data_IF_044881550512
#
_entry.id   IF_044881550512
#
_cell.length_a   1.000
_cell.length_b   1.000
_cell.length_c   1.000
_cell.angle_alpha   90.00
_cell.angle_beta   90.00
_cell.angle_gamma   90.00
#
_symmetry.space_group_name_H-M   'P 1'
#
loop_
_entity.id
_entity.type
_entity.pdbx_description
1 polymer ?
#
# COMPACT_ATOMS: atom_id res chain seq x y z
N UNK A 1 4.22 -0.03 -11.88
CA UNK A 1 4.37 -0.16 -10.33
C UNK A 1 3.10 -1.13 -9.99
N UNK A 2 3.20 -1.87 -8.67
CA UNK A 2 1.89 -2.42 -8.10
C UNK A 2 1.53 -1.61 -6.77
N UNK A 3 0.50 -1.30 -7.15
CA UNK A 3 -0.55 -0.99 -5.21
C UNK A 3 -1.50 -1.88 -5.03
N UNK A 4 -1.32 -2.87 -3.68
CA UNK A 4 -2.28 -3.25 -3.27
C UNK A 4 -1.80 -4.20 -1.90
N UNK A 5 -3.30 -4.64 -1.89
CA UNK A 5 -3.03 -5.34 0.02
C UNK A 5 -2.77 -6.89 -0.24
N UNK A 6 -1.86 -7.69 0.41
CA UNK A 6 -2.49 -8.88 1.02
C UNK A 6 -3.15 -9.30 1.94
N UNK A 7 -3.97 -10.04 2.23
CA UNK A 7 -4.56 -10.69 3.46
C UNK A 7 -4.68 -12.41 3.22
N UNK A 8 -4.58 -12.46 4.40
CA UNK A 8 -4.77 -14.14 5.01
C UNK A 8 -6.09 -14.30 5.69
N UNK A 9 -7.06 -15.30 5.27
CA UNK A 9 -8.73 -15.23 5.73
C UNK A 9 -9.26 -16.61 5.70
N UNK A 10 -9.84 -16.79 6.44
CA UNK A 10 -10.48 -18.16 6.70
C UNK A 10 -11.10 -18.38 5.18
N UNK A 11 -11.27 -19.05 4.33
CA UNK A 11 -12.25 -19.13 3.18
C UNK A 11 -13.38 -19.12 3.51
N UNK A 12 -14.07 -19.10 4.60
CA UNK A 12 -15.75 -19.41 5.00
C UNK A 12 -15.86 -18.08 4.84
N UNK A 13 -15.27 -16.56 5.47
CA UNK A 13 -15.50 -15.59 5.62
C UNK A 13 -14.44 -14.89 4.39
N UNK A 14 -14.07 -15.24 2.94
CA UNK A 14 -13.31 -14.66 2.43
C UNK A 14 -14.61 -13.42 1.44
N UNK A 15 -15.78 -13.26 1.52
CA UNK A 15 -16.46 -12.50 0.77
C UNK A 15 -16.70 -11.35 1.70
N UNK A 16 -16.74 -11.84 3.28
CA UNK A 16 -16.37 -10.37 4.54
C UNK A 16 -14.94 -9.98 4.42
N UNK A 17 -13.45 -10.52 4.04
CA UNK A 17 -12.57 -9.77 4.03
C UNK A 17 -12.58 -8.77 2.89
N UNK A 18 -12.46 -9.36 1.66
CA UNK A 18 -13.04 -8.51 0.28
C UNK A 18 -13.62 -7.33 0.37
N UNK A 19 -14.60 -7.56 1.19
CA UNK A 19 -15.45 -6.07 1.03
C UNK A 19 -14.96 -5.38 2.01
N UNK A 20 -13.88 -5.39 3.25
CA UNK A 20 -13.78 -4.76 4.29
C UNK A 20 -12.45 -4.31 3.34
N UNK A 21 -11.65 -5.12 2.69
CA UNK A 21 -10.33 -4.63 2.14
C UNK A 21 -11.04 -3.50 0.95
N UNK A 22 -11.74 -3.97 -0.16
CA UNK A 22 -11.82 -2.91 -0.91
C UNK A 22 -12.61 -1.55 -0.37
N UNK A 23 -13.64 -1.63 0.54
CA UNK A 23 -13.90 -0.21 1.22
C UNK A 23 -12.87 0.26 2.19
N UNK A 24 -12.03 -0.35 2.43
CA UNK A 24 -10.58 0.65 2.85
C UNK A 24 -10.05 0.79 2.00
N UNK A 25 -10.24 0.84 1.16
CA UNK A 25 -9.20 1.33 -0.55
C UNK A 25 -10.17 2.57 -0.81
N UNK A 26 -11.58 2.33 -0.73
CA UNK A 26 -12.46 3.21 -1.34
C UNK A 26 -12.79 4.47 -0.33
N UNK A 27 -12.48 4.26 0.82
CA UNK A 27 -12.46 5.68 2.18
C UNK A 27 -11.51 5.84 1.85
N UNK A 28 -10.20 5.89 0.51
CA UNK A 28 -9.18 6.86 0.67
C UNK A 28 -9.74 8.10 -0.13
N UNK A 29 -10.30 7.32 -1.32
CA UNK A 29 -10.77 8.22 -2.54
C UNK A 29 -11.44 9.16 -1.58
N UNK A 30 -12.22 10.71 -2.02
CA UNK A 30 -12.62 11.89 -1.60
C UNK A 30 -13.99 11.73 -2.16
N UNK A 31 -14.67 10.65 -2.45
CA UNK A 31 -15.95 10.19 -2.96
C UNK A 31 -16.62 9.99 -1.93
N UNK A 32 -17.89 9.99 -1.98
CA UNK A 32 -18.82 9.53 -1.19
C UNK A 32 -19.28 9.19 -0.26
N UNK A 33 -17.96 8.07 0.34
CA UNK A 33 -17.80 7.72 2.01
C UNK A 33 -16.46 8.27 2.63
N UNK A 34 -15.81 8.87 1.82
CA UNK A 34 -14.66 8.78 2.67
C UNK A 34 -14.55 9.88 3.48
N UNK A 35 -13.64 8.97 5.04
CA UNK A 35 -13.29 9.25 5.95
C UNK A 35 -11.82 10.33 5.30
N UNK A 36 -11.47 11.24 5.26
CA UNK A 36 -10.49 12.15 4.74
C UNK A 36 -9.29 11.25 5.71
N UNK A 37 -8.09 10.60 4.83
CA UNK A 37 -6.95 11.05 6.31
C UNK A 37 -6.48 11.71 7.19
N UNK A 38 -6.14 11.43 8.08
CA UNK A 38 -5.96 12.58 9.49
C UNK A 38 -4.29 12.91 9.37
N UNK A 39 -4.53 14.05 9.70
CA UNK A 39 -2.69 14.56 10.11
C UNK A 39 -2.41 13.24 11.00
N UNK A 40 -3.05 12.38 12.19
CA UNK A 40 -2.82 11.84 13.32
C UNK A 40 -2.47 10.46 12.29
N UNK A 41 -2.95 10.06 11.94
CA UNK A 41 -2.73 8.73 10.55
C UNK A 41 -0.93 8.81 9.82
N UNK A 42 -1.61 10.29 9.07
CA UNK A 42 -0.36 10.09 8.23
C UNK A 42 1.44 10.23 9.61
N UNK A 43 1.01 10.66 10.39
CA UNK A 43 2.43 10.90 11.30
C UNK A 43 2.56 9.41 11.55
N UNK A 44 1.55 8.79 11.91
CA UNK A 44 1.91 7.51 12.39
C UNK A 44 2.47 6.52 11.45
N UNK A 45 1.61 6.56 10.06
CA UNK A 45 2.48 5.57 8.90
C UNK A 45 4.23 6.05 9.00
N UNK A 46 4.24 7.70 9.01
CA UNK A 46 5.84 8.17 8.60
C UNK A 46 6.76 7.28 9.62
N UNK A 47 6.16 7.64 11.02
CA UNK A 47 6.36 6.46 12.57
C UNK A 47 6.77 5.12 12.04
N UNK A 48 5.99 4.45 11.31
CA UNK A 48 5.83 2.84 11.09
C UNK A 48 7.13 2.74 9.95
N UNK A 49 7.03 3.49 9.53
CA UNK A 49 7.91 3.24 7.70
C UNK A 49 9.30 3.84 8.06
N UNK A 50 9.58 4.74 9.33
CA UNK A 50 10.71 5.10 9.65
C UNK A 50 11.57 3.90 10.50
N UNK A 51 10.31 3.58 11.49
CA UNK A 51 10.81 2.36 12.59
C UNK A 51 11.52 0.70 11.45
N UNK A 52 10.69 0.65 10.73
CA UNK A 52 10.91 -0.42 9.96
C UNK A 52 11.83 0.10 8.80
N UNK A 53 12.07 0.62 8.46
CA UNK A 53 13.72 0.95 7.67
C UNK A 53 14.68 1.26 8.77
N UNK A 54 14.93 1.50 9.77
CA UNK A 54 16.14 1.73 10.94
C UNK A 54 15.99 0.14 11.54
N UNK A 55 15.27 -0.68 11.44
CA UNK A 55 15.13 -2.53 11.54
C UNK A 55 15.87 -3.13 10.49
N UNK A 56 15.70 -2.82 9.43
CA UNK A 56 15.71 -3.18 8.15
C UNK A 56 17.63 -2.91 7.71
N UNK A 57 18.23 -1.78 7.92
CA UNK A 57 19.00 -1.80 8.02
C UNK A 57 20.15 -2.24 9.37
N UNK A 58 19.50 -2.64 9.97
CA UNK A 58 20.34 -3.56 11.13
C UNK A 58 21.60 -4.51 10.36
N UNK A 59 21.02 -4.94 9.10
CA UNK A 59 20.94 -5.95 8.59
C UNK A 59 22.04 -5.99 6.86
N UNK A 60 23.16 -5.95 7.23
CA UNK A 60 24.43 -5.78 5.91
C UNK A 60 24.35 -5.95 4.45
N UNK A 61 23.05 -7.08 5.07
CA UNK A 61 22.54 -8.25 4.01
C UNK A 61 21.06 -7.08 2.68
N UNK A 62 20.28 -6.62 3.57
CA UNK A 62 19.69 -5.69 3.13
C UNK A 62 20.01 -3.94 3.32
N UNK A 63 21.13 -3.77 3.74
CA UNK A 63 21.78 -2.58 2.91
C UNK A 63 22.51 -2.65 1.69
N UNK A 64 23.16 -3.99 1.02
CA UNK A 64 23.65 -4.40 0.15
C UNK A 64 22.51 -4.62 -0.89
N UNK A 65 20.84 -5.43 -0.66
CA UNK A 65 20.10 -5.13 -1.48
C UNK A 65 19.71 -4.07 -2.04
N UNK A 66 19.42 -2.82 -0.72
CA UNK A 66 19.00 -1.57 -0.91
C UNK A 66 19.86 -0.60 -2.21
N UNK A 67 21.01 -0.84 -1.79
CA UNK A 67 21.94 -0.15 -2.60
C UNK A 67 21.82 -0.68 -4.39
N UNK A 68 22.14 -1.81 -3.86
CA UNK A 68 22.26 -2.66 -5.34
C UNK A 68 21.26 -2.85 -6.49
N UNK A 69 19.72 -2.96 -5.39
CA UNK A 69 18.72 -2.82 -6.59
C UNK A 69 18.41 -1.14 -6.99
N UNK A 70 18.72 -0.27 -6.37
CA UNK A 70 18.39 0.90 -6.60
C UNK A 70 19.81 1.19 -7.49
N UNK A 71 20.87 0.88 -8.21
CA UNK A 71 22.06 1.21 -9.00
C UNK A 71 21.48 0.94 -9.83
N UNK A 72 20.96 -0.37 -10.01
CA UNK A 72 20.57 -1.03 -11.14
C UNK A 72 18.80 -1.03 -11.82
N UNK A 73 17.94 -0.81 -10.84
CA UNK A 73 16.88 -0.13 -11.55
C UNK A 73 16.53 1.52 -11.37
N UNK A 74 17.55 2.59 -11.49
CA UNK A 74 17.28 3.55 -10.89
C UNK A 74 18.38 4.78 -10.93
N UNK A 75 19.53 4.29 -11.60
CA UNK A 75 20.74 4.83 -11.71
C UNK A 75 21.16 5.91 -10.87
N UNK A 76 20.02 6.06 -9.35
CA UNK A 76 20.17 7.05 -8.71
C UNK A 76 20.14 6.19 -7.20
N UNK A 77 21.44 6.59 -6.59
CA UNK A 77 21.49 6.36 -5.32
C UNK A 77 21.03 7.16 -3.94
N UNK A 78 19.98 6.85 -3.42
CA UNK A 78 19.57 8.04 -2.00
C UNK A 78 20.11 7.24 -1.14
N UNK A 79 20.48 7.62 -0.04
CA UNK A 79 21.38 7.25 1.45
C UNK A 79 19.63 7.38 2.01
N UNK A 80 19.47 6.64 2.92
CA UNK A 80 18.59 5.93 4.18
C UNK A 80 18.09 7.63 4.67
N UNK A 81 19.24 8.51 4.97
CA UNK A 81 18.73 9.58 5.46
C UNK A 81 17.82 10.67 4.61
N UNK A 82 18.38 10.79 3.25
CA UNK A 82 17.26 11.73 2.63
C UNK A 82 16.28 10.46 2.21
N UNK A 83 16.37 9.43 2.11
CA UNK A 83 14.87 8.94 2.21
C UNK A 83 14.13 9.14 3.35
N UNK A 84 14.24 9.75 4.35
CA UNK A 84 13.78 9.70 5.97
C UNK A 84 13.45 11.20 5.61
N UNK A 85 14.28 12.22 5.22
CA UNK A 85 14.07 13.23 5.24
C UNK A 85 12.83 13.70 4.30
N UNK A 86 13.10 13.38 3.41
CA UNK A 86 11.44 12.79 2.09
C UNK A 86 10.40 12.26 2.43
N UNK A 87 10.29 11.33 3.14
CA UNK A 87 9.41 11.00 3.90
C UNK A 87 8.99 11.67 4.89
N UNK A 88 9.18 12.35 5.98
CA UNK A 88 8.97 13.51 6.84
C UNK A 88 8.15 14.38 6.36
N UNK A 89 8.89 14.72 4.83
CA UNK A 89 8.07 15.86 4.16
C UNK A 89 6.77 15.66 3.09
N UNK A 90 6.79 14.82 3.08
CA UNK A 90 5.23 14.22 2.98
C UNK A 90 4.01 14.75 3.01
N UNK A 91 2.99 15.33 2.70
CA UNK A 91 1.69 16.29 3.09
C UNK A 91 0.62 15.17 3.07
N UNK A 92 -0.50 15.84 3.61
CA UNK A 92 -1.58 14.82 2.80
C UNK A 92 -2.22 15.26 1.31
N UNK A 93 -1.87 16.57 0.98
CA UNK A 93 -2.30 16.52 -0.50
C UNK A 93 -1.13 16.24 -1.61
N UNK A 94 -0.29 15.45 -1.09
CA UNK A 94 0.87 14.52 -2.09
C UNK A 94 -0.28 13.35 -2.24
N UNK A 95 -0.21 12.90 -0.89
CA UNK A 95 -1.09 11.31 -0.64
C UNK A 95 -2.39 11.69 -1.52
N UNK A 96 -3.27 12.34 -1.09
CA UNK A 96 -4.50 12.56 -2.19
C UNK A 96 -4.14 12.14 -3.49
N UNK A 97 -3.13 13.45 -3.80
CA UNK A 97 -3.19 13.71 -5.08
C UNK A 97 -2.33 11.97 -5.89
N UNK A 98 -1.80 11.00 -5.10
CA UNK A 98 -1.65 9.92 -5.38
C UNK A 98 -2.69 8.87 -5.62
N UNK A 99 -3.57 8.75 -4.36
CA UNK A 99 -4.97 8.12 -3.83
C UNK A 99 -5.50 8.70 -5.23
N UNK A 100 -5.86 9.26 -6.15
CA UNK A 100 -6.66 10.06 -6.84
C UNK A 100 -6.39 9.54 -8.57
N UNK A 101 -5.08 9.18 -8.64
CA UNK A 101 -3.99 8.89 -9.68
C UNK A 101 -4.07 7.08 -9.52
N UNK A 102 -4.11 6.31 -8.18
CA UNK A 102 -3.87 5.20 -8.77
C UNK A 102 -5.27 4.36 -8.12
N UNK A 103 -6.30 4.70 -7.35
CA UNK A 103 -7.27 4.04 -6.67
C UNK A 103 -8.56 4.40 -7.74
N UNK A 104 -9.08 3.76 -8.77
CA UNK A 104 -9.75 4.14 -9.84
C UNK A 104 -10.84 3.00 -9.64
N UNK A 105 -11.99 2.76 -9.28
CA UNK A 105 -13.37 2.50 -9.70
C UNK A 105 -13.32 1.79 -10.95
N UNK A 106 -13.20 -0.09 -10.84
CA UNK A 106 -13.12 -0.54 -11.95
C UNK A 106 -12.20 -1.00 -12.49
N UNK A 107 -11.07 -0.50 -11.73
CA UNK A 107 -9.29 -0.61 -12.54
C UNK A 107 -8.62 -1.86 -11.36
N UNK A 108 -9.63 -2.00 -10.34
CA UNK A 108 -8.97 -2.81 -9.39
C UNK A 108 -8.74 -4.67 -9.99
N UNK A 109 -7.96 -4.73 -9.36
CA UNK A 109 -7.53 -6.36 -9.75
C UNK A 109 -7.47 -7.34 -8.67
N UNK A 110 -8.19 -8.75 -9.04
CA UNK A 110 -8.04 -9.47 -7.50
C UNK A 110 -7.64 -11.13 -8.20
N UNK A 111 -6.41 -11.29 -7.01
CA UNK A 111 -6.11 -12.93 -6.75
C UNK A 111 -6.06 -13.64 -5.76
N UNK A 112 -7.38 -14.72 -6.12
CA UNK A 112 -6.95 -15.14 -5.05
C UNK A 112 -6.72 -16.96 -5.26
N UNK A 113 -6.24 -17.48 -3.67
CA UNK A 113 -5.69 -18.54 -4.16
C UNK A 113 -6.60 -19.44 -2.47
N UNK A 114 -7.08 -20.26 -3.11
CA UNK A 114 -8.47 -20.98 -2.01
C UNK A 114 -8.83 -22.38 -2.39
N UNK A 115 -9.96 -22.99 -2.40
CA UNK A 115 -10.90 -24.06 -2.30
C UNK A 115 -12.22 -23.22 -3.26
N UNK A 116 -11.82 -22.16 -3.69
CA UNK A 116 -12.80 -21.61 -4.55
C UNK A 116 -12.92 -22.16 -5.89
N UNK A 117 -14.40 -22.66 -6.53
CA UNK A 117 -14.20 -23.39 -7.95
C UNK A 117 -14.99 -22.38 -8.65
N UNK A 118 -15.96 -21.21 -8.07
CA UNK A 118 -16.79 -20.48 -8.71
C UNK A 118 -16.14 -19.22 -8.60
N UNK A 119 -15.58 -18.38 -10.07
CA UNK A 119 -14.72 -17.15 -10.10
C UNK A 119 -15.82 -15.63 -10.26
N UNK A 120 -17.12 -16.20 -10.92
CA UNK A 120 -17.87 -15.18 -11.01
C UNK A 120 -18.60 -14.85 -9.78
N UNK A 121 -18.99 -15.51 -8.48
CA UNK A 121 -19.15 -15.15 -7.23
C UNK A 121 -18.09 -13.95 -6.58
N UNK A 122 -17.08 -13.22 -7.38
CA UNK A 122 -15.51 -12.58 -6.18
C UNK A 122 -15.83 -10.96 -7.67
N UNK A 123 -16.77 -11.60 -9.08
CA UNK A 123 -16.20 -10.40 -10.08
C UNK A 123 -17.18 -9.28 -9.49
N UNK A 124 -18.49 -9.17 -8.47
CA UNK A 124 -18.82 -8.27 -8.27
C UNK A 124 -18.59 -7.31 -7.02
N UNK A 125 -17.09 -7.78 -6.32
CA UNK A 125 -16.17 -6.58 -6.12
C UNK A 125 -15.43 -6.26 -6.38
N UNK A 126 -15.07 -5.85 -7.86
CA UNK A 126 -13.89 -5.23 -8.58
C UNK A 126 -15.00 -4.39 -9.18
N UNK A 127 -16.09 -3.97 -9.77
CA UNK A 127 -16.84 -3.11 -10.19
C UNK A 127 -17.56 -3.33 -11.82
#
# INVERSE_FOLDING_TARGET
>A
GLFGAAVGADPKRIEEALEVTIQEFMQLTDGAAGVPITEGELARAKEYVAGKMALSYENPQAIAQYYGMKQLLTDKIETIDEVLVKLKAVTLEEIQDVVDKIIKPGEMRLALIGPFADEDKFKKYLG
#
